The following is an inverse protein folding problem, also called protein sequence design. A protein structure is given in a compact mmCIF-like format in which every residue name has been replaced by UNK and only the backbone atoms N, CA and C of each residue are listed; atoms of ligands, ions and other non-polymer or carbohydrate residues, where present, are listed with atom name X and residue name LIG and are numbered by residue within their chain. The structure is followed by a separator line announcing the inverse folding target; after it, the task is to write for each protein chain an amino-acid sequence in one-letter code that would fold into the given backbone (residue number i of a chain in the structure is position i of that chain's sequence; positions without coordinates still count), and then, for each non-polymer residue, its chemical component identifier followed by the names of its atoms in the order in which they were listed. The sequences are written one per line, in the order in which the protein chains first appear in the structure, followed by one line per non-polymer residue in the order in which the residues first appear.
data_IF_419870930207
#
_entry.id   IF_419870930207
#
_cell.length_a   1.000
_cell.length_b   1.000
_cell.length_c   1.000
_cell.angle_alpha   90.00
_cell.angle_beta   90.00
_cell.angle_gamma   90.00
#
_symmetry.space_group_name_H-M   'P 1'
#
loop_
_entity.id
_entity.type
_entity.pdbx_description
1 polymer ?
#
# COMPACT_ATOMS: atom_id res chain seq x y z
N UNK A 1 3.10 25.29 0.26
CA UNK A 1 3.67 24.29 1.11
C UNK A 1 4.40 22.96 0.37
N UNK A 2 5.30 22.66 0.88
CA UNK A 2 6.54 22.07 0.56
C UNK A 2 6.09 20.59 0.30
N UNK A 3 6.63 20.05 -0.81
CA UNK A 3 6.23 18.40 -0.90
C UNK A 3 7.14 17.88 -0.33
N UNK A 4 6.87 17.21 0.75
CA UNK A 4 7.95 16.07 1.37
C UNK A 4 8.22 14.78 0.30
N UNK A 5 9.68 14.39 0.15
CA UNK A 5 9.87 13.33 -0.59
C UNK A 5 10.61 12.41 0.19
N UNK A 6 9.78 11.42 0.23
CA UNK A 6 10.16 10.39 0.75
C UNK A 6 10.57 9.02 -0.13
N UNK A 7 11.75 8.52 0.51
CA UNK A 7 12.21 7.28 -0.50
C UNK A 7 11.79 5.74 0.05
N UNK A 8 10.67 5.29 -0.33
CA UNK A 8 10.38 3.76 0.38
C UNK A 8 11.42 2.53 -0.27
N UNK A 9 11.74 2.17 0.50
CA UNK A 9 12.87 1.04 0.32
C UNK A 9 12.16 -0.19 0.69
N UNK A 10 12.37 -1.64 -0.36
CA UNK A 10 12.11 -2.50 -0.22
C UNK A 10 12.97 -3.61 -0.76
N UNK A 11 13.34 -4.57 0.02
CA UNK A 11 13.94 -5.42 -0.76
C UNK A 11 13.84 -6.25 -1.85
N UNK A 12 12.49 -5.95 -2.32
CA UNK A 12 11.61 -7.07 -3.08
C UNK A 12 11.37 -6.04 -4.06
N UNK A 13 11.45 -4.76 -4.10
CA UNK A 13 11.03 -4.03 -5.05
C UNK A 13 12.02 -2.43 -5.59
N UNK A 14 12.84 -2.59 -4.29
CA UNK A 14 14.02 -1.57 -4.44
C UNK A 14 13.57 -0.18 -4.28
N UNK A 15 13.79 0.97 -4.54
CA UNK A 15 13.66 2.49 -4.01
C UNK A 15 12.76 3.45 -4.84
N UNK A 16 11.81 2.97 -4.20
CA UNK A 16 10.40 4.44 -4.99
C UNK A 16 9.85 6.08 -4.15
N UNK A 17 10.58 6.49 -5.36
CA UNK A 17 10.00 8.15 -4.69
C UNK A 17 8.97 8.02 -4.79
N UNK A 18 8.43 8.93 -3.43
CA UNK A 18 7.22 9.56 -2.76
C UNK A 18 7.20 10.26 -2.39
N UNK A 19 6.22 11.33 -3.35
CA UNK A 19 5.98 12.98 -2.66
C UNK A 19 4.88 12.52 -2.01
N UNK A 20 4.57 13.13 -0.52
CA UNK A 20 2.97 13.80 -0.44
C UNK A 20 2.44 15.21 -0.37
N UNK A 21 1.56 15.04 -1.09
CA UNK A 21 0.81 16.60 -1.09
C UNK A 21 -0.52 15.97 -0.79
N UNK A 22 -0.81 17.32 -0.03
CA UNK A 22 -2.00 17.58 0.72
C UNK A 22 -2.86 16.20 1.43
N UNK A 23 -1.50 15.57 2.34
CA UNK A 23 -1.96 14.41 2.85
C UNK A 23 -1.95 13.17 2.50
N UNK A 24 -1.33 13.14 1.02
CA UNK A 24 -2.35 12.07 0.32
C UNK A 24 -0.61 11.80 -0.47
N UNK A 25 0.02 10.28 -0.98
CA UNK A 25 1.20 9.58 -1.27
C UNK A 25 0.82 9.94 -2.89
N UNK A 26 2.04 10.25 -3.46
CA UNK A 26 1.96 10.25 -4.50
C UNK A 26 3.59 9.71 -5.16
N UNK A 27 3.63 8.31 -6.08
CA UNK A 27 4.68 7.45 -6.28
C UNK A 27 5.22 7.72 -7.97
N UNK A 28 6.32 8.28 -7.83
CA UNK A 28 6.90 8.12 -9.25
C UNK A 28 6.44 7.20 -10.06
N UNK A 29 6.02 7.25 -10.96
CA UNK A 29 5.55 5.93 -11.95
C UNK A 29 6.98 5.52 -12.59
N UNK A 30 7.72 6.22 -12.93
CA UNK A 30 9.27 5.62 -13.27
C UNK A 30 10.08 4.77 -12.55
N UNK A 31 9.72 4.70 -11.30
CA UNK A 31 10.58 4.03 -9.94
C UNK A 31 9.75 2.90 -9.85
N UNK A 32 7.88 2.79 -10.01
CA UNK A 32 7.22 1.71 -9.75
C UNK A 32 7.73 0.88 -11.18
N UNK A 33 7.73 1.52 -12.29
CA UNK A 33 7.53 0.61 -13.57
C UNK A 33 9.04 -0.29 -13.19
N UNK A 34 10.30 0.61 -12.59
CA UNK A 34 11.20 -0.30 -12.70
C UNK A 34 11.39 -1.25 -11.66
N UNK A 35 10.59 -1.06 -10.70
CA UNK A 35 10.89 -2.17 -9.49
C UNK A 35 9.75 -3.64 -10.09
N UNK A 36 8.75 -2.94 -11.34
CA UNK A 36 8.01 -4.20 -11.26
C UNK A 36 8.66 -4.70 -13.32
N UNK A 37 9.96 -4.11 -13.22
CA UNK A 37 10.22 -4.68 -14.16
C UNK A 37 9.98 -4.08 -16.17
N UNK A 38 9.04 -3.22 -15.75
CA UNK A 38 7.93 -2.54 -16.70
C UNK A 38 8.72 -1.21 -17.73
N UNK A 39 9.52 -1.94 -18.81
CA UNK A 39 10.20 -0.99 -19.47
C UNK A 39 9.43 0.13 -20.30
N UNK A 40 8.32 0.00 -20.63
CA UNK A 40 7.36 1.16 -20.83
C UNK A 40 6.65 1.88 -20.30
N UNK A 41 7.13 3.09 -19.34
CA UNK A 41 6.11 3.91 -18.45
C UNK A 41 5.16 4.48 -19.26
N UNK A 42 5.46 4.89 -20.19
CA UNK A 42 4.34 5.82 -21.20
C UNK A 42 2.99 5.05 -20.96
N UNK A 43 2.94 3.58 -21.97
CA UNK A 43 2.11 3.01 -22.05
C UNK A 43 1.41 2.38 -20.71
N UNK A 44 1.93 2.21 -19.87
CA UNK A 44 1.23 2.20 -18.38
C UNK A 44 0.54 3.58 -18.08
N UNK A 45 1.16 4.69 -18.25
CA UNK A 45 0.44 6.22 -18.22
C UNK A 45 -0.87 5.67 -18.74
N UNK A 46 -0.69 5.55 -20.38
CA UNK A 46 -2.03 5.94 -20.81
C UNK A 46 -2.76 4.95 -20.86
N UNK A 47 -2.77 4.02 -19.77
CA UNK A 47 -3.91 2.55 -19.07
C UNK A 47 -4.47 3.42 -18.00
N UNK A 48 -4.06 4.27 -17.19
CA UNK A 48 -5.16 4.95 -16.22
C UNK A 48 -5.73 5.92 -16.32
N UNK A 49 -6.52 5.84 -15.51
CA UNK A 49 -7.31 7.23 -15.47
C UNK A 49 -6.62 8.33 -15.14
N UNK A 50 -6.82 9.53 -15.69
CA UNK A 50 -6.53 11.03 -15.61
C UNK A 50 -6.53 11.51 -14.21
N UNK A 51 -7.53 10.53 -13.46
CA UNK A 51 -7.07 11.36 -12.04
C UNK A 51 -6.24 10.70 -11.15
N UNK A 52 -5.39 10.08 -11.83
CA UNK A 52 -4.50 8.34 -11.00
C UNK A 52 -2.96 9.19 -11.37
N UNK A 53 -3.06 10.31 -12.10
CA UNK A 53 -2.11 10.90 -12.73
C UNK A 53 -1.34 11.98 -12.21
N UNK A 54 -0.56 12.46 -11.94
CA UNK A 54 -0.31 14.03 -11.50
C UNK A 54 1.53 13.80 -12.19
N UNK A 55 1.49 15.04 -12.20
CA UNK A 55 2.97 16.27 -12.59
C UNK A 55 3.56 16.36 -11.13
N UNK A 56 4.73 15.95 -11.32
CA UNK A 56 5.36 16.36 -9.97
C UNK A 56 6.63 16.94 -10.22
N UNK A 57 6.90 18.19 -9.30
CA UNK A 57 8.83 18.00 -9.64
C UNK A 57 9.27 17.92 -8.54
N UNK A 58 10.47 17.36 -8.94
CA UNK A 58 11.64 16.50 -8.03
C UNK A 58 13.07 17.45 -8.09
N UNK A 59 13.75 17.94 -6.96
CA UNK A 59 14.86 18.23 -7.29
C UNK A 59 15.76 16.99 -6.83
N UNK A 60 16.29 16.91 -7.74
CA UNK A 60 17.94 15.72 -7.51
C UNK A 60 19.13 16.19 -7.87
N UNK A 61 20.46 16.46 -7.39
CA UNK A 61 21.64 17.12 -7.59
C UNK A 61 21.84 18.21 -8.01
N UNK A 62 21.12 19.60 -7.45
CA UNK A 62 20.83 20.68 -7.94
C UNK A 62 19.74 21.13 -9.29
N UNK A 63 19.19 19.73 -10.28
CA UNK A 63 18.13 19.86 -11.10
C UNK A 63 16.73 19.34 -11.03
N UNK A 64 15.93 20.50 -11.00
CA UNK A 64 14.37 20.36 -11.03
C UNK A 64 14.10 19.45 -12.35
N UNK A 65 13.35 18.39 -12.21
CA UNK A 65 12.93 17.33 -13.11
C UNK A 65 11.35 17.47 -12.89
N UNK A 66 10.55 17.67 -13.87
CA UNK A 66 9.27 17.24 -14.18
C UNK A 66 9.08 16.00 -14.12
N UNK A 67 8.14 15.26 -13.17
CA UNK A 67 8.24 13.71 -13.95
C UNK A 67 6.36 13.76 -12.86
N UNK A 68 6.11 12.06 -13.66
CA UNK A 68 4.83 11.73 -13.65
C UNK A 68 5.00 10.82 -12.29
N UNK A 69 3.77 11.01 -11.66
CA UNK A 69 3.76 10.34 -10.27
C UNK A 69 2.20 9.87 -10.63
N UNK A 70 1.97 8.93 -9.44
CA UNK A 70 0.41 8.12 -9.46
C UNK A 70 0.04 8.28 -8.06
N UNK A 71 -0.97 7.94 -8.27
CA UNK A 71 -1.99 8.12 -6.84
C UNK A 71 -1.74 6.77 -6.48
N UNK A 72 -2.34 6.38 -4.90
CA UNK A 72 -2.11 5.25 -4.56
C UNK A 72 -3.11 4.37 -4.93
N UNK A 73 -4.41 4.87 -5.62
CA UNK A 73 -5.34 4.23 -6.38
C UNK A 73 -4.67 4.19 -7.78
N UNK A 74 -3.66 4.51 -8.62
CA UNK A 74 -3.00 4.18 -9.48
C UNK A 74 -1.87 3.39 -9.48
N UNK A 75 -1.38 3.37 -8.15
CA UNK A 75 -0.26 2.20 -7.57
C UNK A 75 -0.86 0.84 -7.63
N UNK A 76 -1.93 1.08 -7.27
CA UNK A 76 -2.81 -0.47 -7.19
C UNK A 76 -2.83 -0.79 -8.63
N UNK A 77 -3.42 -0.13 -9.18
CA UNK A 77 -4.02 -0.86 -10.89
C UNK A 77 -2.83 -1.20 -11.30
N UNK A 78 -1.71 -0.43 -11.49
CA UNK A 78 0.02 -0.81 -11.82
C UNK A 78 0.26 -2.24 -11.42
N UNK A 79 -0.08 -2.37 -10.29
CA UNK A 79 0.55 -3.37 -9.93
C UNK A 79 -0.43 -4.90 -9.63
N UNK A 80 -1.82 -4.52 -9.91
CA UNK A 80 -2.93 -5.35 -9.95
C UNK A 80 -2.90 -6.16 -11.82
N UNK A 81 -3.02 -5.19 -12.68
CA UNK A 81 -3.12 -5.56 -13.83
C UNK A 81 -1.36 -5.99 -14.58
N UNK A 82 -0.39 -6.06 -13.71
CA UNK A 82 0.95 -6.68 -14.37
C UNK A 82 1.10 -8.05 -14.32
N UNK A 83 1.55 -8.48 -15.06
CA UNK A 83 1.91 -9.90 -15.12
C UNK A 83 3.08 -10.60 -14.91
N UNK A 84 3.94 -9.20 -14.46
CA UNK A 84 5.12 -10.23 -13.86
C UNK A 84 5.51 -10.65 -12.75
N UNK A 85 6.15 -11.85 -12.45
CA UNK A 85 6.38 -12.06 -11.39
C UNK A 85 6.62 -11.22 -9.93
N UNK A 86 7.02 -10.57 -10.07
CA UNK A 86 7.20 -9.75 -8.55
C UNK A 86 5.91 -9.35 -8.25
N UNK A 87 4.88 -9.02 -9.12
CA UNK A 87 3.57 -8.57 -9.16
C UNK A 87 2.61 -9.55 -8.49
N UNK A 88 2.90 -10.60 -8.78
CA UNK A 88 2.23 -11.80 -8.33
C UNK A 88 2.50 -11.96 -6.76
N UNK A 89 2.99 -12.07 -6.18
CA UNK A 89 2.81 -12.45 -4.46
C UNK A 89 1.81 -11.40 -3.65
N UNK A 90 1.92 -9.98 -4.31
CA UNK A 90 1.73 -8.38 -3.87
C UNK A 90 0.07 -8.86 -4.12
N UNK A 91 -0.52 -9.82 -5.54
CA UNK A 91 -1.77 -9.63 -6.08
C UNK A 91 -2.11 -10.71 -5.22
N UNK A 92 -1.82 -11.59 -4.94
CA UNK A 92 -2.02 -13.35 -4.86
C UNK A 92 -2.69 -12.51 -2.68
N UNK A 93 -2.12 -11.79 -2.42
CA UNK A 93 -1.92 -11.35 -0.74
C UNK A 93 -2.81 -10.60 -0.55
N UNK A 94 -3.31 -9.69 -1.63
CA UNK A 94 -4.55 -8.85 -1.61
C UNK A 94 -5.53 -9.45 -1.59
N UNK A 95 -5.56 -10.38 -2.68
CA UNK A 95 -7.08 -11.43 -3.01
C UNK A 95 -6.97 -12.29 -2.03
N UNK A 96 -6.32 -12.89 -1.80
CA UNK A 96 -6.63 -14.24 -0.47
C UNK A 96 -6.59 -13.81 1.15
N UNK A 97 -6.18 -12.56 1.24
CA UNK A 97 -6.04 -12.05 2.79
C UNK A 97 -7.13 -10.57 2.49
N UNK A 98 -6.18 -9.90 2.17
CA UNK A 98 -7.08 -8.61 2.61
C UNK A 98 -8.40 -8.21 2.11
N UNK A 99 -8.54 -8.52 0.61
CA UNK A 99 -10.24 -8.47 0.67
C UNK A 99 -10.90 -9.50 0.91
N UNK A 100 -10.74 -10.97 0.68
CA UNK A 100 -11.62 -11.56 2.04
C UNK A 100 -11.77 -11.35 3.27
N UNK A 101 -10.69 -10.47 4.29
CA UNK A 101 -10.90 -10.45 5.42
C UNK A 101 -11.73 -9.34 5.69
N UNK A 102 -11.66 -8.11 4.77
CA UNK A 102 -12.36 -7.12 4.82
C UNK A 102 -13.82 -6.79 4.46
N UNK A 103 -14.13 -8.35 3.52
CA UNK A 103 -15.56 -8.62 3.23
C UNK A 103 -16.19 -9.04 4.59
N UNK A 104 -15.79 -10.02 5.04
CA UNK A 104 -15.97 -11.05 6.55
C UNK A 104 -16.33 -9.87 8.00
N UNK A 105 -15.21 -8.94 7.70
CA UNK A 105 -15.07 -8.32 9.17
C UNK A 105 -14.95 -6.27 8.97
N UNK A 106 -15.40 -6.51 7.78
CA UNK A 106 -15.49 -4.60 7.71
C UNK A 106 -13.81 -4.05 7.95
N UNK A 107 -12.98 -4.95 8.15
CA UNK A 107 -11.64 -4.18 7.79
C UNK A 107 -10.41 -4.99 7.89
N UNK A 108 -8.93 -4.47 8.17
CA UNK A 108 -8.17 -5.02 7.88
C UNK A 108 -7.23 -4.66 8.63
N UNK A 109 -6.44 -5.44 9.52
CA UNK A 109 -5.49 -4.74 10.39
C UNK A 109 -4.44 -5.70 10.61
N UNK A 110 -3.00 -5.40 10.05
CA UNK A 110 -2.17 -5.72 9.41
C UNK A 110 -1.38 -5.60 11.25
N UNK A 111 -1.43 -4.75 11.77
CA UNK A 111 -0.27 -4.70 12.99
C UNK A 111 -1.01 -4.08 13.85
N UNK A 112 -1.90 -4.63 15.31
CA UNK A 112 -2.30 -4.31 15.96
C UNK A 112 -1.57 -2.77 16.93
N UNK A 113 -0.08 -2.63 17.01
CA UNK A 113 0.41 -1.31 17.45
C UNK A 113 0.49 0.00 16.85
N UNK A 114 0.29 -0.33 14.96
CA UNK A 114 -0.28 0.86 14.22
C UNK A 114 -1.27 1.53 14.56
N UNK A 115 -2.41 0.41 14.33
CA UNK A 115 -4.10 0.65 14.28
C UNK A 115 -4.03 1.91 15.85
N UNK A 116 -3.23 0.59 17.02
CA UNK A 116 -3.45 1.74 17.99
C UNK A 116 -2.57 2.96 18.15
N UNK A 117 -1.47 3.53 17.69
CA UNK A 117 -0.83 4.63 17.29
C UNK A 117 -1.97 5.68 16.17
N UNK A 118 -2.71 5.17 15.42
CA UNK A 118 -2.96 6.06 14.29
C UNK A 118 -4.62 6.31 14.73
N UNK A 119 -5.49 5.97 15.83
CA UNK A 119 -6.44 5.42 15.83
C UNK A 119 -7.04 6.01 17.74
N UNK A 120 -5.97 5.43 18.57
CA UNK A 120 -6.28 5.53 19.94
C UNK A 120 -5.03 5.97 20.70
N UNK A 121 -4.20 6.93 19.78
CA UNK A 121 -3.14 7.17 20.39
C UNK A 121 -3.19 8.31 21.90
N UNK A 122 -4.77 8.80 22.18
CA UNK A 122 -5.21 9.03 23.69
C UNK A 122 -5.26 8.19 24.83
N UNK A 123 -5.43 7.19 24.73
CA UNK A 123 -5.91 6.01 25.16
C UNK A 123 -4.31 5.62 25.92
N UNK A 124 -4.24 5.55 27.79
CA UNK A 124 -3.44 5.26 28.47
C UNK A 124 -2.99 3.97 28.32
N UNK A 125 -1.56 3.95 28.64
CA UNK A 125 -0.81 2.59 28.23
C UNK A 125 -1.10 1.22 28.64
N UNK A 126 -2.17 1.08 29.78
CA UNK A 126 -2.61 -0.05 30.54
C UNK A 126 -4.13 -0.12 29.07
N UNK A 127 -4.83 0.36 28.91
CA UNK A 127 -5.69 0.26 27.98
C UNK A 127 -5.83 0.15 26.78
N UNK A 128 -4.40 0.67 25.95
CA UNK A 128 -3.58 0.32 24.83
C UNK A 128 -3.22 -0.95 24.98
N UNK A 129 -2.57 -1.91 26.20
CA UNK A 129 -2.33 -3.18 26.27
C UNK A 129 -3.86 -4.10 26.32
N UNK A 130 -4.42 -3.68 26.83
CA UNK A 130 -5.82 -4.18 27.01
C UNK A 130 -6.58 -4.27 25.16
N UNK A 131 -6.39 -3.29 24.93
CA UNK A 131 -7.32 -3.40 23.67
C UNK A 131 -6.18 -4.53 22.58
N UNK A 132 -4.65 -4.43 22.74
CA UNK A 132 -3.73 -5.10 21.65
C UNK A 132 -4.18 -7.10 22.16
N UNK A 133 -4.33 -7.03 23.39
CA UNK A 133 -5.06 -8.45 23.69
C UNK A 133 -6.46 -8.40 22.95
N UNK A 134 -7.21 -7.76 23.07
CA UNK A 134 -8.57 -8.40 22.55
C UNK A 134 -8.49 -8.15 20.98
N UNK A 135 -7.81 -7.35 20.39
CA UNK A 135 -7.46 -7.81 18.79
C UNK A 135 -6.47 -8.92 18.22
N UNK A 136 -5.77 -9.53 19.05
CA UNK A 136 -4.95 -10.55 19.36
C UNK A 136 -5.80 -11.58 19.15
N UNK A 137 -6.75 -11.61 20.19
CA UNK A 137 -7.94 -12.79 20.34
C UNK A 137 -8.77 -13.14 19.08
N UNK A 138 -9.26 -11.59 18.63
CA UNK A 138 -9.73 -11.64 17.68
C UNK A 138 -9.71 -11.94 16.00
N UNK A 139 -8.14 -11.90 16.23
CA UNK A 139 -7.54 -12.11 15.32
C UNK A 139 -7.48 -14.01 14.83
N UNK A 140 -7.06 -14.20 16.10
CA UNK A 140 -6.62 -15.74 16.32
C UNK A 140 -8.22 -16.89 15.92
N UNK A 141 -9.59 -15.85 15.97
CA UNK A 141 -11.06 -16.37 16.37
C UNK A 141 -11.39 -16.41 14.76
N UNK A 142 -10.97 -15.43 14.02
CA UNK A 142 -11.15 -15.36 12.86
C UNK A 142 -10.67 -15.95 11.69
N UNK A 143 -9.25 -16.30 12.43
CA UNK A 143 -8.38 -17.55 11.36
C UNK A 143 -8.71 -18.84 11.71
N UNK A 144 -9.75 -19.23 12.88
CA UNK A 144 -10.02 -20.28 13.11
C UNK A 144 -11.48 -20.46 12.41
N UNK A 145 -12.68 -19.76 13.09
CA UNK A 145 -13.61 -19.57 11.38
C UNK A 145 -13.22 -19.68 10.25
N UNK A 146 -12.21 -19.04 9.58
CA UNK A 146 -11.95 -18.97 8.25
C UNK A 146 -11.30 -20.63 7.65
N UNK A 147 -10.57 -20.99 9.16
CA UNK A 147 -9.90 -22.64 8.73
C UNK A 147 -11.58 -23.90 8.33
N UNK A 148 -12.52 -23.62 9.52
CA UNK A 148 -13.72 -24.19 9.79
C UNK A 148 -14.22 -23.73 8.13
N UNK A 149 -14.65 -22.77 7.81
CA UNK A 149 -15.19 -22.68 6.29
C UNK A 149 -14.42 -23.38 5.29
N UNK A 150 -13.19 -23.39 5.13
CA UNK A 150 -12.59 -24.30 4.54
C UNK A 150 -12.58 -25.48 4.25
N UNK A 151 -12.57 -26.00 5.65
CA UNK A 151 -12.92 -27.32 5.57
C UNK A 151 -14.44 -28.26 5.27
N UNK A 152 -15.43 -27.14 5.42
CA UNK A 152 -16.65 -27.18 4.70
C UNK A 152 -17.00 -27.43 3.37
N UNK A 153 -15.96 -26.79 3.09
CA UNK A 153 -16.13 -27.19 1.26
C UNK A 153 -15.21 -28.35 0.64
#
# INVERSE_FOLDING_TARGET
MENMIKIFESEEFGQIRTVIKNGEPLFVLADVCKALEISNSRMVAGRLDSDELMSVKLTSGGQCREMTAVSESGLYDVILRSDKPQAKPFRKWITTKILPTIRRTGGYVANEDMFIENYLPFLEEPYQNLFRLQMMAIGKLNERIRHDELVLY
#
